data_IF_606194035401
#
_entry.id   IF_606194035401
#
_cell.length_a   1.000
_cell.length_b   1.000
_cell.length_c   1.000
_cell.angle_alpha   90.00
_cell.angle_beta   90.00
_cell.angle_gamma   90.00
#
_symmetry.space_group_name_H-M   'P 1'
#
loop_
_entity.id
_entity.type
_entity.pdbx_description
1 polymer ?
2 polymer ?
3 polymer ?
4 non-polymer ?
5 non-polymer ?
6 water ?
#
# COMPACT_ATOMS: atom_id res chain seq x y z
N UNK A 1 4.47 -18.53 15.73
CA UNK A 1 3.49 -18.64 14.62
C UNK A 1 4.11 -19.27 13.38
N UNK A 2 3.28 -19.82 12.50
CA UNK A 2 3.79 -20.42 11.29
C UNK A 2 4.25 -19.30 10.37
N UNK A 3 5.53 -19.30 10.05
CA UNK A 3 6.08 -18.28 9.17
C UNK A 3 6.03 -18.75 7.72
N UNK A 4 5.58 -17.87 6.84
CA UNK A 4 5.51 -18.15 5.42
C UNK A 4 6.45 -17.13 4.78
N UNK A 5 7.53 -17.59 4.16
CA UNK A 5 8.46 -16.66 3.55
C UNK A 5 8.36 -16.69 2.04
N UNK A 6 8.05 -15.54 1.43
CA UNK A 6 7.92 -15.47 -0.02
C UNK A 6 9.21 -14.98 -0.70
N UNK A 7 9.61 -15.67 -1.76
CA UNK A 7 10.82 -15.37 -2.50
C UNK A 7 10.66 -15.43 -4.02
N UNK A 8 11.16 -14.40 -4.73
CA UNK A 8 11.83 -13.24 -4.13
C UNK A 8 10.77 -12.22 -3.70
N UNK A 9 11.06 -11.41 -2.71
CA UNK A 9 10.08 -10.43 -2.26
C UNK A 9 9.71 -9.47 -3.41
N UNK A 10 10.68 -9.15 -4.25
CA UNK A 10 10.46 -8.25 -5.38
C UNK A 10 11.13 -8.83 -6.63
N UNK A 11 10.54 -8.60 -7.80
CA UNK A 11 11.07 -9.17 -9.03
C UNK A 11 10.71 -8.38 -10.30
N UNK A 12 11.71 -8.16 -11.16
CA UNK A 12 11.50 -7.44 -12.41
C UNK A 12 11.54 -8.40 -13.60
N UNK A 13 10.54 -8.26 -14.46
CA UNK A 13 10.43 -9.14 -15.62
C UNK A 13 9.78 -8.43 -16.80
N UNK A 14 9.77 -9.10 -17.94
CA UNK A 14 9.19 -8.53 -19.16
C UNK A 14 8.11 -9.43 -19.69
N UNK A 15 7.22 -8.85 -20.49
CA UNK A 15 6.15 -9.63 -21.10
C UNK A 15 6.78 -10.79 -21.86
N UNK A 16 6.22 -11.98 -21.66
CA UNK A 16 6.73 -13.15 -22.34
C UNK A 16 7.77 -13.91 -21.54
N UNK A 17 8.11 -13.44 -20.35
CA UNK A 17 9.08 -14.13 -19.52
C UNK A 17 8.42 -15.30 -18.80
N UNK A 18 9.24 -16.21 -18.33
CA UNK A 18 8.77 -17.35 -17.57
C UNK A 18 9.32 -17.15 -16.16
N UNK A 19 8.45 -16.88 -15.19
CA UNK A 19 8.93 -16.69 -13.82
C UNK A 19 8.32 -17.69 -12.87
N UNK A 20 9.09 -18.02 -11.84
CA UNK A 20 8.63 -18.95 -10.83
C UNK A 20 8.91 -18.28 -9.49
N UNK A 21 7.97 -18.33 -8.56
CA UNK A 21 8.22 -17.73 -7.26
C UNK A 21 7.88 -18.71 -6.15
N UNK A 22 8.57 -18.58 -5.03
CA UNK A 22 8.34 -19.51 -3.94
C UNK A 22 7.79 -18.93 -2.65
N UNK A 23 7.29 -19.85 -1.84
CA UNK A 23 6.70 -19.54 -0.56
C UNK A 23 7.09 -20.69 0.37
N UNK A 24 7.88 -20.34 1.38
CA UNK A 24 8.38 -21.29 2.37
C UNK A 24 7.57 -21.24 3.65
N UNK A 25 7.31 -22.42 4.22
CA UNK A 25 6.56 -22.52 5.46
C UNK A 25 7.50 -23.10 6.53
N UNK A 26 7.42 -22.56 7.75
CA UNK A 26 8.24 -23.03 8.85
C UNK A 26 7.87 -24.44 9.29
N UNK A 27 6.62 -24.82 9.07
CA UNK A 27 6.15 -26.18 9.39
C UNK A 27 5.36 -26.69 8.21
N UNK A 28 5.24 -28.01 8.12
CA UNK A 28 4.48 -28.60 7.02
C UNK A 28 3.03 -28.19 7.04
N UNK A 29 2.50 -27.81 5.88
CA UNK A 29 1.11 -27.41 5.76
C UNK A 29 0.43 -28.29 4.71
N UNK A 30 1.02 -29.46 4.49
CA UNK A 30 0.53 -30.43 3.52
C UNK A 30 0.29 -29.79 2.15
N UNK A 31 -0.95 -29.81 1.67
CA UNK A 31 -1.28 -29.22 0.37
C UNK A 31 -2.13 -27.97 0.55
N UNK A 32 -2.36 -27.58 1.80
CA UNK A 32 -3.19 -26.42 2.11
C UNK A 32 -2.54 -25.06 1.89
N UNK A 33 -2.15 -24.78 0.65
CA UNK A 33 -1.55 -23.49 0.31
C UNK A 33 -2.17 -22.89 -0.96
N UNK A 34 -2.62 -21.65 -0.86
CA UNK A 34 -3.24 -21.00 -2.00
C UNK A 34 -2.39 -19.82 -2.51
N UNK A 35 -2.58 -19.48 -3.78
CA UNK A 35 -1.84 -18.39 -4.42
C UNK A 35 -2.82 -17.36 -5.00
N UNK A 36 -2.50 -16.08 -4.83
CA UNK A 36 -3.33 -15.01 -5.34
C UNK A 36 -2.56 -13.94 -6.10
N UNK A 37 -3.24 -13.28 -7.02
CA UNK A 37 -2.62 -12.17 -7.75
C UNK A 37 -3.41 -10.94 -7.29
N UNK A 38 -2.72 -9.88 -6.91
CA UNK A 38 -3.42 -8.67 -6.50
C UNK A 38 -2.90 -7.47 -7.23
N UNK A 39 -3.78 -6.87 -8.03
CA UNK A 39 -3.43 -5.68 -8.78
C UNK A 39 -3.74 -4.47 -7.90
N UNK A 40 -2.95 -3.41 -8.02
CA UNK A 40 -3.14 -2.19 -7.23
C UNK A 40 -4.58 -1.68 -7.26
N UNK A 41 -5.15 -1.51 -6.07
CA UNK A 41 -6.52 -1.02 -5.96
C UNK A 41 -7.58 -2.10 -6.01
N UNK A 42 -7.19 -3.33 -6.35
CA UNK A 42 -8.14 -4.41 -6.44
C UNK A 42 -7.91 -5.47 -5.38
N UNK A 43 -8.97 -6.23 -5.03
CA UNK A 43 -8.85 -7.29 -4.02
C UNK A 43 -8.07 -8.48 -4.55
N UNK A 44 -7.56 -9.34 -3.65
CA UNK A 44 -6.81 -10.52 -4.06
C UNK A 44 -7.66 -11.44 -4.96
N UNK A 45 -7.01 -12.11 -5.90
CA UNK A 45 -7.70 -12.99 -6.83
C UNK A 45 -7.07 -14.39 -6.82
N UNK A 46 -7.83 -15.37 -6.37
CA UNK A 46 -7.35 -16.74 -6.29
C UNK A 46 -6.92 -17.29 -7.65
N UNK A 47 -5.73 -17.90 -7.69
CA UNK A 47 -5.18 -18.49 -8.90
C UNK A 47 -5.05 -20.00 -8.72
N UNK A 48 -4.45 -20.39 -7.60
CA UNK A 48 -4.21 -21.78 -7.26
C UNK A 48 -4.73 -22.12 -5.87
N UNK A 49 -5.48 -23.21 -5.78
CA UNK A 49 -6.01 -23.66 -4.50
C UNK A 49 -5.46 -25.05 -4.25
N UNK A 50 -5.28 -25.39 -2.98
CA UNK A 50 -4.76 -26.69 -2.61
C UNK A 50 -3.37 -26.97 -3.18
N UNK A 51 -2.57 -25.92 -3.29
CA UNK A 51 -1.19 -25.99 -3.78
C UNK A 51 -0.93 -26.24 -5.26
N UNK A 52 -1.70 -27.13 -5.88
CA UNK A 52 -1.50 -27.44 -7.30
C UNK A 52 -2.70 -27.35 -8.22
N UNK A 53 -3.88 -27.08 -7.67
CA UNK A 53 -5.05 -27.02 -8.52
C UNK A 53 -5.39 -25.63 -9.04
N UNK A 54 -5.45 -25.54 -10.37
CA UNK A 54 -5.76 -24.29 -11.06
C UNK A 54 -7.21 -23.94 -10.77
N UNK A 55 -7.45 -22.72 -10.28
CA UNK A 55 -8.81 -22.27 -9.98
C UNK A 55 -9.56 -22.02 -11.28
N UNK A 56 -10.79 -22.52 -11.34
CA UNK A 56 -11.62 -22.36 -12.52
C UNK A 56 -11.66 -20.89 -12.96
N UNK A 57 -11.46 -20.67 -14.26
CA UNK A 57 -11.49 -19.32 -14.80
C UNK A 57 -10.13 -18.63 -14.88
N UNK A 58 -9.11 -19.27 -14.33
CA UNK A 58 -7.77 -18.69 -14.34
C UNK A 58 -6.97 -19.18 -15.54
N UNK A 59 -6.20 -18.28 -16.18
CA UNK A 59 -5.38 -18.61 -17.36
C UNK A 59 -4.49 -19.82 -17.14
N UNK A 60 -4.34 -20.63 -18.19
CA UNK A 60 -3.54 -21.85 -18.13
C UNK A 60 -2.06 -21.57 -17.88
N UNK A 61 -1.63 -20.33 -18.10
CA UNK A 61 -0.23 -19.99 -17.87
C UNK A 61 0.18 -20.13 -16.41
N UNK A 62 -0.77 -20.02 -15.48
CA UNK A 62 -0.46 -20.16 -14.06
C UNK A 62 -0.46 -21.62 -13.63
N UNK A 63 0.48 -21.99 -12.78
CA UNK A 63 0.57 -23.36 -12.29
C UNK A 63 1.21 -23.31 -10.91
N UNK A 64 1.00 -24.37 -10.14
CA UNK A 64 1.58 -24.42 -8.81
C UNK A 64 2.02 -25.82 -8.43
N UNK A 65 3.01 -25.90 -7.55
CA UNK A 65 3.52 -27.19 -7.09
C UNK A 65 4.15 -27.09 -5.71
N UNK A 66 4.29 -28.24 -5.07
CA UNK A 66 4.88 -28.29 -3.75
C UNK A 66 3.98 -28.97 -2.76
N UNK A 67 4.53 -29.26 -1.60
CA UNK A 67 3.80 -29.91 -0.53
C UNK A 67 4.69 -29.79 0.71
N UNK A 68 4.07 -29.69 1.87
CA UNK A 68 4.85 -29.58 3.09
C UNK A 68 5.39 -28.19 3.37
N UNK A 69 6.67 -27.98 3.08
CA UNK A 69 7.27 -26.68 3.35
C UNK A 69 7.68 -25.85 2.14
N UNK A 70 7.74 -26.48 0.97
CA UNK A 70 8.12 -25.76 -0.24
C UNK A 70 7.01 -25.70 -1.28
N UNK A 71 6.78 -24.50 -1.81
CA UNK A 71 5.74 -24.29 -2.82
C UNK A 71 6.13 -23.25 -3.85
N UNK A 72 5.76 -23.49 -5.11
CA UNK A 72 6.07 -22.55 -6.16
C UNK A 72 4.86 -22.22 -7.01
N UNK A 73 4.93 -21.06 -7.65
CA UNK A 73 3.90 -20.58 -8.55
C UNK A 73 4.69 -20.24 -9.80
N UNK A 74 4.26 -20.75 -10.95
CA UNK A 74 4.98 -20.47 -12.17
C UNK A 74 4.10 -19.82 -13.22
N UNK A 75 4.64 -18.84 -13.92
CA UNK A 75 3.90 -18.17 -14.99
C UNK A 75 4.68 -18.40 -16.28
N UNK A 76 4.25 -19.43 -17.03
CA UNK A 76 4.88 -19.85 -18.29
C UNK A 76 5.24 -18.70 -19.22
N UNK A 77 4.32 -17.75 -19.31
CA UNK A 77 4.50 -16.58 -20.15
C UNK A 77 3.77 -15.42 -19.48
N UNK A 78 4.54 -14.43 -19.10
CA UNK A 78 4.04 -13.27 -18.39
C UNK A 78 3.34 -12.27 -19.28
N UNK A 79 2.15 -11.87 -18.85
CA UNK A 79 1.38 -10.89 -19.58
C UNK A 79 1.38 -9.60 -18.79
N UNK A 80 0.85 -8.53 -19.39
CA UNK A 80 0.75 -7.21 -18.78
C UNK A 80 -0.11 -7.27 -17.52
N UNK A 81 -1.20 -8.03 -17.60
CA UNK A 81 -2.15 -8.20 -16.50
C UNK A 81 -1.44 -8.86 -15.30
N UNK A 82 -0.23 -9.38 -15.52
CA UNK A 82 0.54 -10.05 -14.45
C UNK A 82 1.53 -9.21 -13.63
N UNK A 83 1.69 -7.94 -13.96
CA UNK A 83 2.59 -7.09 -13.19
C UNK A 83 1.79 -6.64 -11.98
N UNK A 84 1.94 -7.40 -10.91
CA UNK A 84 1.23 -7.15 -9.67
C UNK A 84 1.96 -7.80 -8.51
N UNK A 85 1.27 -7.89 -7.38
CA UNK A 85 1.84 -8.52 -6.20
C UNK A 85 1.18 -9.86 -5.98
N UNK A 86 1.99 -10.86 -5.65
CA UNK A 86 1.51 -12.21 -5.42
C UNK A 86 1.62 -12.66 -3.98
N UNK A 87 0.61 -13.39 -3.50
CA UNK A 87 0.61 -13.89 -2.13
C UNK A 87 0.25 -15.36 -2.02
N UNK A 88 0.80 -16.01 -1.02
CA UNK A 88 0.50 -17.41 -0.75
C UNK A 88 -0.16 -17.40 0.62
N UNK A 89 -1.01 -18.39 0.87
CA UNK A 89 -1.69 -18.50 2.15
C UNK A 89 -1.84 -19.96 2.52
N UNK A 90 -1.51 -20.30 3.76
CA UNK A 90 -1.66 -21.67 4.19
C UNK A 90 -2.91 -21.69 5.05
N UNK A 91 -3.73 -22.72 4.86
CA UNK A 91 -4.97 -22.85 5.61
C UNK A 91 -5.00 -24.22 6.29
N UNK A 92 -3.84 -24.64 6.77
CA UNK A 92 -3.68 -25.92 7.44
C UNK A 92 -3.68 -25.73 8.96
N UNK A 93 -3.15 -24.61 9.40
CA UNK A 93 -3.08 -24.28 10.83
C UNK A 93 -3.75 -22.96 11.09
N UNK A 94 -4.25 -22.80 12.31
CA UNK A 94 -4.84 -21.55 12.73
C UNK A 94 -3.69 -20.93 13.51
N UNK A 95 -3.44 -19.63 13.28
CA UNK A 95 -4.18 -18.82 12.33
C UNK A 95 -3.75 -19.08 10.87
N UNK A 96 -4.55 -18.61 9.92
CA UNK A 96 -4.25 -18.77 8.51
C UNK A 96 -3.29 -17.67 8.10
N UNK A 97 -2.05 -18.04 7.85
CA UNK A 97 -1.02 -17.09 7.50
C UNK A 97 -0.89 -16.77 6.01
N UNK A 98 -0.52 -15.53 5.73
CA UNK A 98 -0.28 -15.04 4.37
C UNK A 98 1.22 -14.75 4.29
N UNK A 99 1.79 -14.81 3.09
CA UNK A 99 3.21 -14.51 2.95
C UNK A 99 3.39 -13.01 2.88
N UNK A 100 4.63 -12.54 2.84
CA UNK A 100 4.88 -11.10 2.76
C UNK A 100 4.62 -10.54 1.37
N UNK A 101 4.50 -11.42 0.39
CA UNK A 101 4.24 -11.01 -0.97
C UNK A 101 5.45 -10.89 -1.89
N UNK A 102 5.21 -11.07 -3.17
CA UNK A 102 6.25 -10.96 -4.17
C UNK A 102 5.73 -9.94 -5.18
N UNK A 103 6.47 -8.84 -5.31
CA UNK A 103 6.10 -7.75 -6.20
C UNK A 103 6.77 -7.92 -7.57
N UNK A 104 5.96 -8.00 -8.61
CA UNK A 104 6.49 -8.18 -9.96
C UNK A 104 6.26 -6.91 -10.78
N UNK A 105 7.35 -6.26 -11.18
CA UNK A 105 7.23 -5.04 -11.97
C UNK A 105 7.89 -5.16 -13.34
N UNK A 106 7.67 -4.16 -14.19
CA UNK A 106 8.23 -4.14 -15.53
C UNK A 106 9.69 -3.75 -15.58
N UNK A 107 10.49 -4.59 -16.22
CA UNK A 107 11.91 -4.35 -16.30
C UNK A 107 12.35 -3.36 -17.40
N UNK A 108 13.26 -2.46 -17.04
CA UNK A 108 13.79 -1.49 -17.97
C UNK A 108 15.24 -1.30 -17.57
N UNK A 109 15.99 -0.54 -18.37
CA UNK A 109 17.39 -0.33 -18.02
C UNK A 109 17.47 0.47 -16.71
N UNK A 110 18.51 0.19 -15.94
CA UNK A 110 18.73 0.88 -14.68
C UNK A 110 18.79 2.38 -14.93
N UNK A 111 18.04 3.14 -14.15
CA UNK A 111 18.00 4.59 -14.30
C UNK A 111 18.23 5.22 -12.94
N UNK A 112 19.29 6.02 -12.84
CA UNK A 112 19.58 6.68 -11.58
C UNK A 112 18.61 7.84 -11.43
N UNK A 113 18.19 8.14 -10.19
CA UNK A 113 17.26 9.24 -9.95
C UNK A 113 17.86 10.65 -10.12
N UNK A 114 16.98 11.61 -10.38
CA UNK A 114 17.38 13.01 -10.51
C UNK A 114 16.97 13.56 -9.14
N UNK A 115 17.94 13.97 -8.36
CA UNK A 115 17.63 14.46 -7.03
C UNK A 115 17.55 15.98 -6.90
N UNK A 116 16.51 16.45 -6.22
CA UNK A 116 16.32 17.89 -6.00
C UNK A 116 15.97 18.07 -4.54
N UNK A 117 16.42 19.16 -3.93
CA UNK A 117 16.09 19.40 -2.53
C UNK A 117 15.36 20.75 -2.43
N UNK A 118 14.28 20.79 -1.66
CA UNK A 118 13.49 22.01 -1.52
C UNK A 118 13.43 22.56 -0.11
N UNK A 119 13.91 23.80 0.08
CA UNK A 119 13.87 24.38 1.41
C UNK A 119 12.45 24.72 1.84
N UNK A 120 12.22 24.95 3.14
CA UNK A 120 10.87 25.29 3.59
C UNK A 120 10.51 26.68 3.07
N UNK A 121 9.23 26.96 2.91
CA UNK A 121 8.81 28.27 2.46
C UNK A 121 8.78 29.20 3.68
N UNK A 122 8.89 30.50 3.44
CA UNK A 122 8.85 31.45 4.55
C UNK A 122 7.45 31.51 5.13
N UNK A 123 6.44 31.27 4.28
CA UNK A 123 5.07 31.28 4.73
C UNK A 123 4.82 30.16 5.71
N UNK A 124 5.41 28.98 5.45
CA UNK A 124 5.22 27.86 6.36
C UNK A 124 5.95 28.10 7.67
N UNK A 125 7.14 28.69 7.58
CA UNK A 125 7.93 28.94 8.78
C UNK A 125 7.13 29.64 9.88
N UNK A 126 6.13 30.43 9.52
CA UNK A 126 5.33 31.10 10.53
C UNK A 126 4.38 30.13 11.20
N UNK A 127 3.80 29.22 10.42
CA UNK A 127 2.87 28.25 11.00
C UNK A 127 3.59 27.65 12.20
N UNK A 128 4.92 27.73 12.17
CA UNK A 128 5.74 27.22 13.25
C UNK A 128 6.45 25.92 12.89
N UNK A 129 6.36 25.52 11.64
CA UNK A 129 6.99 24.28 11.21
C UNK A 129 7.79 24.44 9.93
N UNK A 130 8.80 23.59 9.76
CA UNK A 130 9.64 23.62 8.58
C UNK A 130 9.66 22.26 7.92
N UNK A 131 9.18 22.21 6.68
CA UNK A 131 9.17 20.98 5.92
C UNK A 131 10.14 21.13 4.76
N UNK A 132 11.20 20.33 4.75
CA UNK A 132 12.14 20.35 3.65
C UNK A 132 11.90 19.02 2.91
N UNK A 133 11.87 19.06 1.59
CA UNK A 133 11.59 17.86 0.82
C UNK A 133 12.63 17.48 -0.21
N UNK A 134 12.80 16.17 -0.39
CA UNK A 134 13.75 15.66 -1.34
C UNK A 134 13.06 14.83 -2.41
N UNK A 135 13.28 15.20 -3.66
CA UNK A 135 12.69 14.53 -4.82
C UNK A 135 13.67 13.61 -5.58
N UNK A 136 13.32 12.34 -5.68
CA UNK A 136 14.12 11.36 -6.43
C UNK A 136 13.26 11.08 -7.67
N UNK A 137 13.64 11.69 -8.79
CA UNK A 137 12.84 11.57 -9.97
C UNK A 137 13.27 10.55 -11.01
N UNK A 138 12.28 9.78 -11.47
CA UNK A 138 12.45 8.81 -12.52
C UNK A 138 13.62 7.87 -12.47
N UNK A 139 13.58 6.95 -11.53
CA UNK A 139 14.66 6.00 -11.37
C UNK A 139 14.19 4.54 -11.53
N UNK A 140 15.16 3.63 -11.62
CA UNK A 140 14.88 2.20 -11.73
C UNK A 140 16.19 1.45 -11.47
N UNK A 141 16.12 0.39 -10.65
CA UNK A 141 14.92 -0.12 -10.00
C UNK A 141 14.31 0.71 -8.87
N UNK A 142 13.20 0.21 -8.35
CA UNK A 142 12.43 0.84 -7.30
C UNK A 142 13.17 1.09 -6.01
N UNK A 143 14.06 0.19 -5.58
CA UNK A 143 14.64 0.54 -4.32
C UNK A 143 15.68 1.63 -4.34
N UNK A 144 15.50 2.45 -3.33
CA UNK A 144 16.27 3.63 -3.13
C UNK A 144 16.32 3.96 -1.65
N UNK A 145 17.34 4.70 -1.27
CA UNK A 145 17.56 5.08 0.10
C UNK A 145 17.82 6.58 0.23
N UNK A 146 17.05 7.23 1.10
CA UNK A 146 17.19 8.64 1.37
C UNK A 146 17.63 8.84 2.82
N UNK A 147 18.74 9.55 3.00
CA UNK A 147 19.23 9.84 4.34
C UNK A 147 19.32 11.36 4.49
N UNK A 148 18.69 11.89 5.53
CA UNK A 148 18.70 13.32 5.80
C UNK A 148 19.81 13.66 6.79
N UNK A 149 20.46 14.80 6.56
CA UNK A 149 21.52 15.26 7.44
C UNK A 149 21.37 16.75 7.68
N UNK A 150 21.47 17.15 8.95
CA UNK A 150 21.38 18.55 9.33
C UNK A 150 22.67 18.85 10.08
N UNK A 151 23.46 19.76 9.54
CA UNK A 151 24.75 20.11 10.12
C UNK A 151 25.49 18.82 10.43
N UNK A 152 25.43 17.94 9.43
CA UNK A 152 26.03 16.63 9.41
C UNK A 152 25.48 15.60 10.36
N UNK A 153 24.39 15.94 11.05
CA UNK A 153 23.76 14.99 11.98
C UNK A 153 22.73 14.16 11.23
N UNK A 154 22.85 12.84 11.31
CA UNK A 154 21.92 11.94 10.63
C UNK A 154 20.53 12.06 11.27
N UNK A 155 19.52 12.37 10.46
CA UNK A 155 18.15 12.52 10.95
C UNK A 155 17.39 11.20 10.95
N UNK A 156 16.69 10.92 12.05
CA UNK A 156 15.92 9.69 12.17
C UNK A 156 14.61 9.88 12.92
N UNK A 157 13.52 9.39 12.34
CA UNK A 157 12.22 9.50 12.97
C UNK A 157 11.45 10.77 12.67
N UNK A 158 12.01 11.66 11.85
CA UNK A 158 11.33 12.91 11.53
C UNK A 158 11.10 13.08 10.04
N UNK A 159 11.07 11.98 9.30
CA UNK A 159 10.83 12.05 7.87
C UNK A 159 9.81 11.00 7.47
N UNK A 160 9.17 11.21 6.33
CA UNK A 160 8.19 10.30 5.79
C UNK A 160 8.40 10.31 4.29
N UNK A 161 8.00 9.25 3.60
CA UNK A 161 8.15 9.22 2.15
C UNK A 161 7.11 8.35 1.49
N UNK A 162 6.89 8.59 0.19
CA UNK A 162 5.96 7.80 -0.59
C UNK A 162 6.54 7.65 -1.99
N UNK A 163 6.16 6.59 -2.67
CA UNK A 163 6.64 6.33 -4.02
C UNK A 163 5.48 6.27 -4.97
N UNK A 164 5.68 6.75 -6.19
CA UNK A 164 4.63 6.68 -7.17
C UNK A 164 4.69 5.26 -7.74
N UNK A 165 3.65 4.89 -8.49
CA UNK A 165 3.60 3.57 -9.12
C UNK A 165 4.47 3.64 -10.35
N UNK A 166 4.86 2.46 -10.86
CA UNK A 166 5.69 2.40 -12.05
C UNK A 166 4.97 3.13 -13.18
N UNK A 167 5.69 4.04 -13.83
CA UNK A 167 5.17 4.83 -14.94
C UNK A 167 4.76 3.90 -16.08
N UNK A 168 3.67 4.23 -16.75
CA UNK A 168 3.24 3.33 -17.81
C UNK A 168 3.97 3.49 -19.14
N UNK A 169 4.69 4.59 -19.34
CA UNK A 169 5.42 4.78 -20.59
C UNK A 169 6.93 4.58 -20.42
N UNK A 170 7.50 5.05 -19.32
CA UNK A 170 8.94 4.88 -19.12
C UNK A 170 9.36 3.89 -18.05
N UNK A 171 8.37 3.28 -17.39
CA UNK A 171 8.63 2.27 -16.36
C UNK A 171 9.48 2.71 -15.17
N UNK A 172 9.57 4.00 -14.91
CA UNK A 172 10.36 4.47 -13.77
C UNK A 172 9.49 4.74 -12.55
N UNK A 173 10.17 4.97 -11.42
CA UNK A 173 9.53 5.29 -10.16
C UNK A 173 10.01 6.67 -9.76
N UNK A 174 9.31 7.29 -8.82
CA UNK A 174 9.72 8.60 -8.31
C UNK A 174 9.41 8.58 -6.83
N UNK A 175 10.32 9.13 -6.04
CA UNK A 175 10.11 9.14 -4.60
C UNK A 175 10.15 10.54 -3.99
N UNK A 176 9.39 10.70 -2.92
CA UNK A 176 9.32 11.96 -2.22
C UNK A 176 9.53 11.71 -0.72
N UNK A 177 10.42 12.48 -0.12
CA UNK A 177 10.74 12.36 1.30
C UNK A 177 10.60 13.74 1.94
N UNK A 178 10.01 13.78 3.13
CA UNK A 178 9.82 15.04 3.83
C UNK A 178 10.40 15.01 5.21
N UNK A 179 11.30 15.95 5.46
CA UNK A 179 11.93 16.11 6.76
C UNK A 179 11.14 17.22 7.43
N UNK A 180 10.61 16.95 8.61
CA UNK A 180 9.82 17.95 9.33
C UNK A 180 10.48 18.36 10.64
N UNK A 181 10.69 19.66 10.78
CA UNK A 181 11.33 20.21 11.96
C UNK A 181 10.55 21.40 12.50
N UNK A 182 10.83 21.76 13.75
CA UNK A 182 10.19 22.91 14.35
C UNK A 182 10.90 24.12 13.75
N UNK A 183 10.21 25.24 13.66
CA UNK A 183 10.84 26.45 13.14
C UNK A 183 12.13 26.72 13.92
N UNK A 184 12.04 26.60 15.24
CA UNK A 184 13.17 26.84 16.11
C UNK A 184 14.38 26.00 15.71
N UNK A 185 14.16 24.70 15.59
CA UNK A 185 15.23 23.79 15.20
C UNK A 185 15.80 24.16 13.85
N UNK A 186 14.92 24.43 12.89
CA UNK A 186 15.35 24.79 11.55
C UNK A 186 16.32 25.97 11.54
N UNK A 187 16.00 26.99 12.32
CA UNK A 187 16.81 28.21 12.40
C UNK A 187 18.09 27.98 13.21
N UNK A 188 18.12 26.90 14.00
CA UNK A 188 19.29 26.58 14.80
C UNK A 188 20.37 25.87 13.98
N UNK A 189 20.09 25.56 12.72
CA UNK A 189 21.07 24.85 11.92
C UNK A 189 21.34 25.43 10.55
N UNK A 190 22.42 24.96 9.94
CA UNK A 190 22.86 25.49 8.65
C UNK A 190 22.71 24.66 7.38
N UNK A 191 23.44 23.54 7.28
CA UNK A 191 23.34 22.70 6.08
C UNK A 191 22.25 21.67 6.13
N UNK A 192 21.46 21.63 5.08
CA UNK A 192 20.41 20.65 4.96
C UNK A 192 20.75 19.81 3.75
N UNK A 193 21.02 18.54 3.99
CA UNK A 193 21.36 17.68 2.88
C UNK A 193 20.53 16.42 2.83
N UNK A 194 20.33 15.97 1.60
CA UNK A 194 19.58 14.77 1.28
C UNK A 194 20.55 13.86 0.53
N UNK A 195 20.89 12.71 1.11
CA UNK A 195 21.80 11.76 0.47
C UNK A 195 21.05 10.56 -0.08
N UNK A 196 21.14 10.37 -1.39
CA UNK A 196 20.45 9.28 -2.06
C UNK A 196 21.34 8.12 -2.48
N UNK A 197 20.90 6.91 -2.13
CA UNK A 197 21.61 5.70 -2.49
C UNK A 197 20.76 4.96 -3.51
N UNK A 198 21.36 4.56 -4.62
CA UNK A 198 20.63 3.85 -5.65
C UNK A 198 21.57 3.16 -6.62
N UNK A 199 21.23 1.92 -6.93
CA UNK A 199 22.02 1.08 -7.83
C UNK A 199 22.50 1.77 -9.12
N UNK A 200 21.79 2.80 -9.58
CA UNK A 200 22.22 3.50 -10.79
C UNK A 200 23.30 4.54 -10.52
N UNK A 201 23.61 4.71 -9.24
CA UNK A 201 24.63 5.67 -8.80
C UNK A 201 25.83 4.92 -8.23
N UNK A 202 27.01 5.14 -8.81
CA UNK A 202 28.23 4.50 -8.35
C UNK A 202 28.48 4.87 -6.89
N UNK A 203 28.17 6.10 -6.54
CA UNK A 203 28.35 6.60 -5.19
C UNK A 203 27.15 7.46 -4.82
N UNK A 204 26.68 7.36 -3.57
CA UNK A 204 25.54 8.13 -3.08
C UNK A 204 25.65 9.60 -3.44
N UNK A 205 24.55 10.18 -3.91
CA UNK A 205 24.57 11.58 -4.29
C UNK A 205 23.94 12.43 -3.19
N UNK A 206 24.49 13.61 -3.00
CA UNK A 206 24.00 14.52 -1.98
C UNK A 206 23.57 15.87 -2.52
N UNK A 207 22.32 16.23 -2.28
CA UNK A 207 21.82 17.54 -2.68
C UNK A 207 21.66 18.28 -1.36
N UNK A 208 22.08 19.53 -1.32
CA UNK A 208 21.99 20.28 -0.08
C UNK A 208 21.83 21.77 -0.30
N UNK A 209 21.62 22.49 0.79
CA UNK A 209 21.47 23.93 0.75
C UNK A 209 21.78 24.49 2.14
N UNK A 210 22.17 25.76 2.18
CA UNK A 210 22.44 26.41 3.45
C UNK A 210 21.27 27.33 3.72
N UNK A 211 20.73 27.28 4.93
CA UNK A 211 19.56 28.07 5.25
C UNK A 211 19.59 29.56 4.89
N UNK A 212 20.67 30.28 5.18
CA UNK A 212 20.60 31.67 4.79
C UNK A 212 20.79 31.96 3.32
N UNK A 213 21.85 31.36 2.78
CA UNK A 213 22.36 31.60 1.44
C UNK A 213 21.87 31.02 0.09
N UNK B 1 -21.93 -14.77 -9.60
CA UNK B 1 -22.41 -15.87 -8.73
C UNK B 1 -22.23 -15.51 -7.24
N UNK B 2 -21.11 -15.85 -6.63
CA UNK B 2 -20.86 -15.52 -5.23
C UNK B 2 -20.23 -14.13 -5.19
N UNK B 3 -20.84 -13.22 -4.43
CA UNK B 3 -20.32 -11.87 -4.29
C UNK B 3 -20.39 -11.45 -2.84
N UNK B 4 -19.35 -10.79 -2.36
CA UNK B 4 -19.32 -10.33 -0.99
C UNK B 4 -19.02 -8.85 -0.98
N UNK B 5 -19.56 -8.14 0.01
CA UNK B 5 -19.31 -6.72 0.07
C UNK B 5 -19.25 -6.22 1.51
N UNK B 6 -18.18 -5.48 1.79
CA UNK B 6 -17.93 -4.92 3.11
C UNK B 6 -18.57 -3.55 3.26
N UNK B 7 -19.10 -3.27 4.45
CA UNK B 7 -19.73 -1.98 4.73
C UNK B 7 -19.43 -1.57 6.17
N UNK B 8 -19.35 -0.26 6.39
CA UNK B 8 -19.06 0.26 7.71
C UNK B 8 -18.59 1.69 7.61
N UNK B 9 -17.99 2.25 8.67
CA UNK B 9 -17.49 3.62 8.67
C UNK B 9 -16.09 3.71 8.09
N UNK B 10 -15.84 4.66 7.18
CA UNK B 10 -14.52 4.83 6.56
C UNK B 10 -13.59 5.57 7.50
N UNK B 11 -14.19 6.28 8.46
CA UNK B 11 -13.45 7.06 9.43
C UNK B 11 -13.82 6.66 10.85
N UNK B 12 -12.84 6.18 11.60
CA UNK B 12 -13.06 5.81 12.98
C UNK B 12 -12.05 6.56 13.83
N UNK B 13 -12.42 6.83 15.08
CA UNK B 13 -11.54 7.55 15.98
C UNK B 13 -10.79 6.65 16.95
N UNK B 14 -9.50 6.96 17.18
CA UNK B 14 -8.67 6.18 18.10
C UNK B 14 -9.46 5.86 19.37
N UNK B 15 -9.35 4.62 19.83
CA UNK B 15 -10.03 4.14 21.03
C UNK B 15 -11.45 3.71 20.71
N UNK B 16 -12.09 4.37 19.75
CA UNK B 16 -13.45 4.03 19.38
C UNK B 16 -13.54 2.61 18.86
N UNK B 17 -14.77 2.15 18.63
CA UNK B 17 -14.97 0.80 18.12
C UNK B 17 -15.39 0.76 16.66
N UNK B 18 -14.71 -0.11 15.91
CA UNK B 18 -14.96 -0.31 14.50
C UNK B 18 -15.86 -1.50 14.24
N UNK B 19 -16.99 -1.27 13.58
CA UNK B 19 -17.91 -2.35 13.25
C UNK B 19 -18.04 -2.47 11.73
N UNK B 20 -17.76 -3.67 11.23
CA UNK B 20 -17.81 -3.96 9.80
C UNK B 20 -18.81 -5.07 9.49
N UNK B 21 -19.44 -4.96 8.33
CA UNK B 21 -20.42 -5.97 7.93
C UNK B 21 -20.11 -6.53 6.56
N UNK B 22 -20.27 -7.84 6.41
CA UNK B 22 -20.02 -8.51 5.14
C UNK B 22 -21.36 -9.05 4.64
N UNK B 23 -21.88 -8.44 3.59
CA UNK B 23 -23.13 -8.88 3.00
C UNK B 23 -22.77 -9.74 1.80
N UNK B 24 -23.41 -10.89 1.69
CA UNK B 24 -23.12 -11.80 0.59
C UNK B 24 -24.36 -12.39 -0.07
N UNK B 25 -24.15 -13.02 -1.22
CA UNK B 25 -25.23 -13.63 -1.97
C UNK B 25 -24.64 -14.61 -2.97
N UNK B 26 -25.37 -15.69 -3.23
CA UNK B 26 -24.89 -16.71 -4.14
C UNK B 26 -24.46 -17.91 -3.32
N UNK B 27 -24.63 -17.80 -2.01
CA UNK B 27 -24.27 -18.88 -1.08
C UNK B 27 -24.83 -18.53 0.28
N UNK B 28 -25.15 -19.53 1.09
CA UNK B 28 -25.69 -19.28 2.42
C UNK B 28 -24.82 -19.94 3.49
N UNK B 29 -24.86 -19.39 4.70
CA UNK B 29 -24.06 -19.95 5.77
C UNK B 29 -24.66 -21.24 6.32
N UNK B 30 -25.68 -21.77 5.64
CA UNK B 30 -26.28 -23.01 6.10
C UNK B 30 -25.68 -24.14 5.24
N UNK B 31 -24.97 -23.75 4.19
CA UNK B 31 -24.33 -24.74 3.35
C UNK B 31 -23.22 -25.33 4.20
N UNK B 32 -23.12 -26.65 4.24
CA UNK B 32 -22.11 -27.31 5.06
C UNK B 32 -20.70 -26.75 4.90
N UNK B 33 -20.00 -26.63 6.03
CA UNK B 33 -18.63 -26.15 6.05
C UNK B 33 -18.26 -24.78 5.49
N UNK B 34 -19.22 -24.05 4.93
CA UNK B 34 -18.90 -22.73 4.39
C UNK B 34 -18.31 -21.81 5.45
N UNK B 35 -17.35 -21.00 5.02
CA UNK B 35 -16.72 -20.06 5.93
C UNK B 35 -16.71 -18.68 5.31
N UNK B 36 -16.48 -17.69 6.14
CA UNK B 36 -16.39 -16.30 5.72
C UNK B 36 -15.32 -15.74 6.61
N UNK B 37 -14.26 -15.22 6.01
CA UNK B 37 -13.18 -14.67 6.81
C UNK B 37 -12.96 -13.20 6.56
N UNK B 38 -12.15 -12.60 7.43
CA UNK B 38 -11.81 -11.20 7.30
C UNK B 38 -10.30 -11.12 7.18
N UNK B 39 -9.86 -10.35 6.20
CA UNK B 39 -8.44 -10.15 5.93
C UNK B 39 -8.26 -8.66 5.77
N UNK B 40 -7.21 -8.12 6.35
CA UNK B 40 -6.98 -6.68 6.23
C UNK B 40 -5.65 -6.43 5.55
N UNK B 41 -5.46 -5.21 5.06
CA UNK B 41 -4.23 -4.85 4.39
C UNK B 41 -3.88 -3.39 4.60
N UNK B 42 -2.84 -3.13 5.40
CA UNK B 42 -2.46 -1.73 5.61
C UNK B 42 -1.90 -1.16 4.31
N UNK B 43 -2.17 0.11 4.03
CA UNK B 43 -1.68 0.76 2.81
C UNK B 43 -0.20 0.45 2.55
N UNK B 44 0.07 -0.23 1.45
CA UNK B 44 1.43 -0.58 1.09
C UNK B 44 2.02 -1.75 1.87
N UNK B 45 1.16 -2.53 2.52
CA UNK B 45 1.64 -3.67 3.29
C UNK B 45 1.02 -4.96 2.76
N UNK B 46 1.36 -6.06 3.42
CA UNK B 46 0.87 -7.37 3.07
C UNK B 46 -0.48 -7.68 3.69
N UNK B 47 -1.11 -8.73 3.22
CA UNK B 47 -2.40 -9.14 3.75
C UNK B 47 -2.19 -9.67 5.16
N UNK B 48 -3.20 -9.50 6.01
CA UNK B 48 -3.11 -9.99 7.36
C UNK B 48 -4.41 -10.69 7.69
N UNK B 49 -4.31 -11.93 8.14
CA UNK B 49 -5.50 -12.71 8.47
C UNK B 49 -6.11 -12.23 9.77
N UNK B 50 -7.42 -12.02 9.78
CA UNK B 50 -8.11 -11.55 10.98
C UNK B 50 -8.90 -12.62 11.72
N UNK B 51 -9.95 -13.15 11.07
CA UNK B 51 -10.78 -14.14 11.71
C UNK B 51 -11.64 -14.89 10.71
N UNK B 52 -12.16 -16.04 11.11
CA UNK B 52 -13.02 -16.82 10.24
C UNK B 52 -14.18 -17.36 11.06
N UNK B 53 -15.35 -17.48 10.42
CA UNK B 53 -16.52 -18.02 11.07
C UNK B 53 -17.20 -18.92 10.07
N UNK B 54 -17.68 -20.06 10.55
CA UNK B 54 -18.32 -21.04 9.69
C UNK B 54 -19.83 -21.19 9.88
N UNK B 55 -20.39 -22.14 9.15
CA UNK B 55 -21.82 -22.43 9.17
C UNK B 55 -22.29 -22.90 10.53
N UNK B 56 -21.48 -23.72 11.19
CA UNK B 56 -21.83 -24.23 12.51
C UNK B 56 -21.48 -23.25 13.62
N UNK B 57 -21.04 -22.06 13.22
CA UNK B 57 -20.67 -21.00 14.15
C UNK B 57 -19.28 -21.20 14.74
N UNK B 58 -18.50 -22.08 14.13
CA UNK B 58 -17.14 -22.35 14.57
C UNK B 58 -16.35 -21.05 14.29
N UNK B 59 -15.60 -20.59 15.27
CA UNK B 59 -14.83 -19.35 15.11
C UNK B 59 -13.37 -19.48 15.49
N UNK B 60 -12.55 -18.63 14.87
CA UNK B 60 -11.13 -18.56 15.14
C UNK B 60 -10.69 -17.15 14.87
N UNK B 61 -9.85 -16.62 15.75
CA UNK B 61 -9.37 -15.27 15.60
C UNK B 61 -7.85 -15.31 15.51
N UNK B 62 -7.25 -14.23 15.04
CA UNK B 62 -5.81 -14.16 14.98
C UNK B 62 -5.41 -13.98 16.43
N UNK B 63 -4.54 -14.86 16.96
CA UNK B 63 -4.09 -14.79 18.34
C UNK B 63 -3.71 -13.40 18.83
N UNK B 64 -3.00 -12.65 18.00
CA UNK B 64 -2.55 -11.31 18.35
C UNK B 64 -3.69 -10.30 18.57
N UNK B 65 -4.78 -10.43 17.81
CA UNK B 65 -5.93 -9.52 17.92
C UNK B 65 -7.11 -10.16 18.65
N UNK B 66 -6.93 -11.38 19.17
CA UNK B 66 -8.00 -12.09 19.85
C UNK B 66 -8.84 -11.37 20.91
N UNK B 67 -8.22 -10.57 21.79
CA UNK B 67 -9.00 -9.89 22.82
C UNK B 67 -9.65 -8.61 22.29
N UNK B 68 -9.45 -8.33 21.01
CA UNK B 68 -10.01 -7.14 20.40
C UNK B 68 -11.04 -7.42 19.29
N UNK B 69 -11.14 -8.67 18.85
CA UNK B 69 -12.05 -9.05 17.79
C UNK B 69 -13.21 -9.95 18.20
N UNK B 70 -14.36 -9.71 17.58
CA UNK B 70 -15.54 -10.52 17.81
C UNK B 70 -16.22 -10.70 16.46
N UNK B 71 -16.42 -11.95 16.07
CA UNK B 71 -17.04 -12.23 14.78
C UNK B 71 -18.39 -12.94 14.97
N UNK B 72 -19.40 -12.49 14.22
CA UNK B 72 -20.73 -13.07 14.29
C UNK B 72 -21.36 -13.21 12.90
N UNK B 73 -22.43 -14.00 12.84
CA UNK B 73 -23.15 -14.21 11.60
C UNK B 73 -24.67 -14.18 11.85
N UNK B 74 -25.41 -13.68 10.87
CA UNK B 74 -26.87 -13.63 10.95
C UNK B 74 -27.36 -14.24 9.65
N UNK B 75 -27.83 -15.48 9.73
CA UNK B 75 -28.32 -16.20 8.57
C UNK B 75 -29.58 -15.57 7.93
N UNK B 76 -30.42 -14.99 8.76
CA UNK B 76 -31.65 -14.34 8.28
C UNK B 76 -31.28 -13.23 7.30
N UNK B 77 -30.07 -12.71 7.44
CA UNK B 77 -29.62 -11.61 6.60
C UNK B 77 -28.45 -11.84 5.68
N UNK B 78 -27.86 -13.04 5.70
CA UNK B 78 -26.70 -13.30 4.86
C UNK B 78 -25.60 -12.29 5.18
N UNK B 79 -25.43 -11.95 6.44
CA UNK B 79 -24.39 -11.00 6.81
C UNK B 79 -23.50 -11.52 7.93
N UNK B 80 -22.24 -11.12 7.87
CA UNK B 80 -21.26 -11.51 8.88
C UNK B 80 -20.73 -10.19 9.44
N UNK B 81 -20.55 -10.13 10.75
CA UNK B 81 -20.09 -8.91 11.39
C UNK B 81 -18.79 -9.05 12.15
N UNK B 82 -17.91 -8.09 11.95
CA UNK B 82 -16.64 -8.08 12.65
C UNK B 82 -16.60 -6.80 13.46
N UNK B 83 -16.23 -6.92 14.73
CA UNK B 83 -16.14 -5.79 15.64
C UNK B 83 -14.72 -5.77 16.18
N UNK B 84 -14.04 -4.65 15.97
CA UNK B 84 -12.68 -4.50 16.46
C UNK B 84 -12.69 -3.36 17.47
N UNK B 85 -12.14 -3.62 18.66
CA UNK B 85 -12.12 -2.61 19.72
C UNK B 85 -10.78 -1.90 19.89
N UNK B 86 -10.84 -0.75 20.55
CA UNK B 86 -9.69 0.12 20.78
C UNK B 86 -8.75 0.14 19.59
N UNK B 87 -9.24 0.71 18.50
CA UNK B 87 -8.47 0.82 17.28
C UNK B 87 -7.51 2.00 17.39
N UNK B 88 -6.39 1.91 16.69
CA UNK B 88 -5.40 2.98 16.69
C UNK B 88 -5.00 3.22 15.24
N UNK B 89 -4.23 4.27 14.97
CA UNK B 89 -3.78 4.59 13.60
C UNK B 89 -3.21 3.38 12.85
N UNK B 90 -2.67 2.42 13.59
CA UNK B 90 -2.10 1.22 13.00
C UNK B 90 -3.14 0.26 12.44
N UNK B 91 -4.41 0.50 12.77
CA UNK B 91 -5.47 -0.35 12.26
C UNK B 91 -6.01 0.23 10.95
N UNK B 92 -5.39 1.32 10.51
CA UNK B 92 -5.78 1.95 9.25
C UNK B 92 -5.35 0.96 8.16
N UNK B 93 -6.32 0.52 7.37
CA UNK B 93 -6.04 -0.43 6.31
C UNK B 93 -7.30 -0.64 5.52
N UNK B 94 -7.23 -1.57 4.58
CA UNK B 94 -8.37 -1.93 3.77
C UNK B 94 -8.81 -3.27 4.33
N UNK B 95 -10.10 -3.41 4.66
CA UNK B 95 -10.61 -4.66 5.18
C UNK B 95 -11.40 -5.42 4.13
N UNK B 96 -11.10 -6.70 3.99
CA UNK B 96 -11.76 -7.56 3.00
C UNK B 96 -12.43 -8.73 3.72
N UNK B 97 -13.57 -9.17 3.22
CA UNK B 97 -14.18 -10.37 3.76
C UNK B 97 -14.14 -11.33 2.59
N UNK B 98 -13.98 -12.62 2.86
CA UNK B 98 -13.90 -13.56 1.77
C UNK B 98 -14.67 -14.83 2.07
N UNK B 99 -15.00 -15.55 1.00
CA UNK B 99 -15.74 -16.79 1.08
C UNK B 99 -14.79 -17.98 1.04
N UNK B 100 -15.10 -19.01 1.83
CA UNK B 100 -14.29 -20.21 1.85
C UNK B 100 -15.19 -21.41 1.61
N UNK B 101 -14.89 -22.15 0.55
CA UNK B 101 -15.68 -23.32 0.20
C UNK B 101 -15.62 -24.41 1.26
N UNK B 102 -16.69 -25.19 1.33
CA UNK B 102 -16.75 -26.27 2.29
C UNK B 102 -16.56 -27.58 1.54
N UNK B 103 -16.43 -28.71 2.24
CA UNK B 103 -16.24 -30.03 1.61
C UNK B 103 -17.41 -30.33 0.66
N UNK B 104 -17.11 -30.80 -0.54
CA UNK B 104 -18.14 -31.13 -1.52
C UNK B 104 -19.03 -32.27 -1.06
N UNK B 112 -13.05 -33.70 -3.74
CA UNK B 112 -13.68 -32.38 -3.66
C UNK B 112 -13.45 -31.94 -2.24
N UNK B 113 -12.17 -31.92 -1.92
CA UNK B 113 -11.66 -31.65 -0.61
C UNK B 113 -10.76 -30.43 -0.64
N UNK B 114 -9.74 -30.52 -1.50
CA UNK B 114 -8.77 -29.46 -1.65
C UNK B 114 -9.29 -28.04 -1.88
N UNK B 115 -10.50 -27.86 -2.45
CA UNK B 115 -11.06 -26.52 -2.69
C UNK B 115 -11.39 -25.69 -1.45
N UNK B 116 -11.18 -26.25 -0.27
CA UNK B 116 -11.43 -25.48 0.95
C UNK B 116 -10.08 -24.83 1.23
N UNK B 117 -9.04 -25.36 0.62
CA UNK B 117 -7.71 -24.81 0.83
C UNK B 117 -7.52 -23.54 0.03
N UNK B 118 -8.30 -22.52 0.38
CA UNK B 118 -8.24 -21.22 -0.26
C UNK B 118 -9.49 -20.41 0.04
N UNK B 119 -9.40 -19.11 -0.21
CA UNK B 119 -10.52 -18.19 -0.06
C UNK B 119 -10.72 -17.84 -1.54
N UNK B 120 -11.81 -18.34 -2.13
CA UNK B 120 -12.07 -18.16 -3.56
C UNK B 120 -12.73 -16.89 -4.07
N UNK B 121 -13.55 -16.24 -3.24
CA UNK B 121 -14.19 -15.01 -3.68
C UNK B 121 -14.06 -13.94 -2.59
N UNK B 122 -13.58 -12.78 -3.01
CA UNK B 122 -13.36 -11.68 -2.09
C UNK B 122 -14.23 -10.48 -2.40
N UNK B 123 -14.43 -9.61 -1.41
CA UNK B 123 -15.24 -8.43 -1.63
C UNK B 123 -14.31 -7.33 -2.11
N UNK B 124 -14.86 -6.21 -2.57
CA UNK B 124 -14.03 -5.10 -3.04
C UNK B 124 -13.00 -4.75 -1.98
N UNK B 125 -13.45 -4.76 -0.74
CA UNK B 125 -12.62 -4.40 0.38
C UNK B 125 -13.13 -3.02 0.77
N UNK B 126 -12.95 -2.63 2.03
CA UNK B 126 -13.38 -1.31 2.46
C UNK B 126 -12.22 -0.62 3.13
N UNK B 127 -12.00 0.63 2.78
CA UNK B 127 -10.90 1.40 3.36
C UNK B 127 -11.36 2.08 4.63
N UNK B 128 -10.65 1.80 5.73
CA UNK B 128 -10.98 2.38 7.02
C UNK B 128 -9.74 3.14 7.48
N UNK B 129 -9.95 4.39 7.90
CA UNK B 129 -8.88 5.25 8.37
C UNK B 129 -9.12 5.61 9.84
N UNK B 130 -8.09 5.43 10.67
CA UNK B 130 -8.19 5.72 12.11
C UNK B 130 -7.54 7.06 12.41
N UNK B 131 -8.34 8.08 12.68
CA UNK B 131 -7.83 9.40 13.00
C UNK B 131 -8.74 10.18 13.95
N UNK B 132 -8.12 10.95 14.84
CA UNK B 132 -8.86 11.74 15.82
C UNK B 132 -9.14 13.11 15.22
N UNK B 133 -8.70 13.27 13.98
CA UNK B 133 -8.85 14.52 13.28
C UNK B 133 -10.23 14.82 12.71
N UNK B 134 -10.49 16.10 12.52
CA UNK B 134 -11.76 16.57 11.95
C UNK B 134 -11.44 17.09 10.55
N UNK B 135 -12.47 17.28 9.73
CA UNK B 135 -12.28 17.80 8.39
C UNK B 135 -11.46 19.08 8.48
N UNK B 136 -10.60 19.27 7.49
CA UNK B 136 -9.74 20.44 7.49
C UNK B 136 -9.08 20.61 6.13
N UNK B 137 -9.16 21.84 5.61
CA UNK B 137 -8.55 22.11 4.32
C UNK B 137 -7.05 22.16 4.43
N UNK B 138 -6.34 22.03 3.30
CA UNK B 138 -4.88 22.06 3.33
C UNK B 138 -4.25 23.44 3.12
N UNK B 139 -3.00 23.54 3.53
CA UNK B 139 -2.21 24.75 3.32
C UNK B 139 -1.34 24.30 2.18
N UNK B 140 -1.13 25.16 1.19
CA UNK B 140 -0.32 24.80 0.04
C UNK B 140 0.95 25.64 0.00
N UNK B 141 2.09 24.97 0.09
CA UNK B 141 3.36 25.65 0.07
C UNK B 141 4.15 25.32 -1.20
N UNK B 142 4.99 26.26 -1.64
CA UNK B 142 5.80 26.06 -2.84
C UNK B 142 7.00 25.15 -2.62
N UNK B 143 7.42 24.49 -3.70
CA UNK B 143 8.61 23.64 -3.70
C UNK B 143 9.38 24.30 -4.84
N UNK B 144 10.04 25.41 -4.50
CA UNK B 144 10.78 26.22 -5.45
C UNK B 144 12.09 25.67 -6.01
N UNK B 145 12.26 25.78 -7.34
CA UNK B 145 13.41 25.34 -8.15
C UNK B 145 14.60 26.28 -8.02
N UNK B 153 18.87 21.94 -19.59
CA UNK B 153 18.89 21.69 -18.17
C UNK B 153 17.48 21.51 -17.64
N UNK B 154 17.33 20.53 -16.77
CA UNK B 154 16.06 20.18 -16.20
C UNK B 154 15.88 20.66 -14.76
N UNK B 155 14.81 21.43 -14.51
CA UNK B 155 14.52 21.93 -13.17
C UNK B 155 13.25 21.29 -12.64
N UNK B 156 13.17 21.15 -11.33
CA UNK B 156 11.99 20.57 -10.71
C UNK B 156 11.39 21.60 -9.78
N UNK B 157 10.06 21.62 -9.73
CA UNK B 157 9.35 22.54 -8.86
C UNK B 157 8.10 21.81 -8.40
N UNK B 158 7.40 22.36 -7.41
CA UNK B 158 6.21 21.69 -6.95
C UNK B 158 5.40 22.40 -5.88
N UNK B 159 4.47 21.65 -5.30
CA UNK B 159 3.61 22.15 -4.26
C UNK B 159 3.49 21.11 -3.17
N UNK B 160 3.62 21.57 -1.94
CA UNK B 160 3.48 20.71 -0.78
C UNK B 160 2.09 21.05 -0.24
N UNK B 161 1.18 20.08 -0.32
CA UNK B 161 -0.19 20.24 0.16
C UNK B 161 -0.20 19.65 1.57
N UNK B 162 -0.22 20.52 2.56
CA UNK B 162 -0.12 20.04 3.93
C UNK B 162 -1.28 20.18 4.90
N UNK B 163 -1.33 19.24 5.84
CA UNK B 163 -2.33 19.20 6.90
C UNK B 163 -3.80 19.29 6.48
N UNK B 164 -4.25 18.31 5.71
CA UNK B 164 -5.63 18.29 5.27
C UNK B 164 -6.28 17.00 5.74
N UNK B 165 -7.60 17.01 5.86
CA UNK B 165 -8.31 15.82 6.27
C UNK B 165 -9.80 15.89 5.95
N UNK B 166 -10.35 14.81 5.40
CA UNK B 166 -9.64 13.58 5.10
C UNK B 166 -9.34 13.51 3.61
N UNK B 167 -8.86 12.36 3.14
CA UNK B 167 -8.60 12.20 1.71
C UNK B 167 -9.96 12.31 1.02
N UNK B 168 -9.99 12.63 -0.29
CA UNK B 168 -8.80 12.87 -1.09
C UNK B 168 -8.59 14.34 -1.42
N UNK B 169 -7.51 14.60 -2.14
CA UNK B 169 -7.18 15.95 -2.57
C UNK B 169 -6.87 15.79 -4.06
N UNK B 170 -7.12 16.81 -4.85
CA UNK B 170 -6.80 16.72 -6.27
C UNK B 170 -5.83 17.85 -6.61
N UNK B 171 -4.87 17.53 -7.47
CA UNK B 171 -3.87 18.51 -7.87
C UNK B 171 -3.67 18.48 -9.39
N UNK B 172 -3.66 19.66 -9.99
CA UNK B 172 -3.42 19.76 -11.42
C UNK B 172 -2.46 20.92 -11.59
N UNK B 173 -1.84 21.01 -12.75
CA UNK B 173 -0.90 22.09 -12.98
C UNK B 173 -1.37 22.95 -14.14
N UNK B 174 -1.38 24.27 -13.92
CA UNK B 174 -1.82 25.22 -14.93
C UNK B 174 -3.20 24.84 -15.46
N UNK B 175 -4.10 24.58 -14.52
CA UNK B 175 -5.49 24.21 -14.83
C UNK B 175 -5.61 23.07 -15.84
N UNK B 176 -4.76 22.06 -15.73
CA UNK B 176 -4.83 20.94 -16.64
C UNK B 176 -3.96 21.04 -17.88
N UNK B 177 -3.54 22.26 -18.20
CA UNK B 177 -2.70 22.48 -19.37
C UNK B 177 -1.32 21.83 -19.25
N UNK B 178 -0.86 21.61 -18.02
CA UNK B 178 0.45 21.00 -17.80
C UNK B 178 0.28 19.59 -17.24
N UNK B 179 0.76 18.59 -17.97
CA UNK B 179 0.62 17.21 -17.54
C UNK B 179 1.88 16.36 -17.62
N UNK B 180 2.72 16.61 -18.63
CA UNK B 180 3.93 15.81 -18.79
C UNK B 180 4.98 16.20 -17.76
N UNK B 181 5.59 15.20 -17.14
CA UNK B 181 6.62 15.46 -16.15
C UNK B 181 6.05 15.59 -14.76
N UNK B 182 4.72 15.50 -14.66
CA UNK B 182 4.02 15.62 -13.38
C UNK B 182 4.02 14.33 -12.57
N UNK B 183 4.26 14.49 -11.26
CA UNK B 183 4.25 13.37 -10.32
C UNK B 183 3.57 13.78 -9.02
N UNK B 184 2.30 13.42 -8.90
CA UNK B 184 1.56 13.71 -7.68
C UNK B 184 1.73 12.45 -6.86
N UNK B 185 2.42 12.57 -5.75
CA UNK B 185 2.68 11.42 -4.89
C UNK B 185 1.54 11.05 -3.96
N UNK B 186 1.61 9.83 -3.41
CA UNK B 186 0.59 9.33 -2.48
C UNK B 186 0.76 10.12 -1.18
N UNK B 187 -0.34 10.60 -0.62
CA UNK B 187 -0.25 11.36 0.62
C UNK B 187 0.20 10.42 1.73
N UNK B 188 0.78 11.00 2.79
CA UNK B 188 1.21 10.22 3.94
C UNK B 188 0.34 10.72 5.09
N UNK B 189 -0.06 9.81 5.97
CA UNK B 189 -0.86 10.20 7.13
C UNK B 189 0.19 10.46 8.20
N UNK B 190 0.28 11.72 8.62
CA UNK B 190 1.26 12.12 9.62
C UNK B 190 0.85 11.69 11.01
N UNK B 191 1.77 11.84 11.96
CA UNK B 191 1.54 11.47 13.34
C UNK B 191 0.43 12.33 13.93
N UNK B 192 0.24 13.52 13.36
CA UNK B 192 -0.79 14.44 13.83
C UNK B 192 -2.19 13.97 13.43
N UNK B 193 -2.24 12.93 12.60
CA UNK B 193 -3.53 12.43 12.14
C UNK B 193 -3.97 13.15 10.89
N UNK B 194 -3.14 14.08 10.42
CA UNK B 194 -3.43 14.85 9.21
C UNK B 194 -2.58 14.39 8.04
N UNK B 195 -3.08 14.61 6.83
CA UNK B 195 -2.36 14.20 5.63
C UNK B 195 -1.44 15.27 5.11
N UNK B 196 -0.51 14.83 4.26
CA UNK B 196 0.44 15.70 3.62
C UNK B 196 0.87 15.02 2.32
N UNK B 197 0.76 15.73 1.21
CA UNK B 197 1.18 15.18 -0.07
C UNK B 197 1.86 16.24 -0.91
N UNK B 198 2.76 15.80 -1.78
CA UNK B 198 3.47 16.70 -2.65
C UNK B 198 3.17 16.35 -4.11
N UNK B 199 3.28 17.34 -4.97
CA UNK B 199 3.05 17.17 -6.39
C UNK B 199 4.16 17.96 -7.06
N UNK B 200 4.94 17.28 -7.89
CA UNK B 200 6.05 17.92 -8.56
C UNK B 200 5.96 17.78 -10.07
N UNK B 201 6.57 18.72 -10.77
CA UNK B 201 6.61 18.66 -12.22
C UNK B 201 8.02 19.08 -12.62
N UNK B 202 8.60 18.30 -13.52
CA UNK B 202 9.94 18.56 -13.99
C UNK B 202 9.89 19.32 -15.33
N UNK B 203 10.66 20.40 -15.42
CA UNK B 203 10.67 21.25 -16.60
C UNK B 203 12.06 21.73 -17.04
N UNK B 204 12.13 22.37 -18.22
CA UNK B 204 13.41 22.89 -18.74
C UNK B 204 13.73 24.19 -18.01
N UNK B 205 14.97 24.33 -17.56
CA UNK B 205 15.40 25.52 -16.84
C UNK B 205 15.04 26.77 -17.62
N UNK B 206 15.38 26.75 -18.90
CA UNK B 206 15.13 27.88 -19.80
C UNK B 206 13.72 28.47 -19.71
N UNK B 207 12.73 27.64 -19.38
CA UNK B 207 11.36 28.10 -19.29
C UNK B 207 11.00 28.67 -17.91
N UNK B 208 11.89 28.51 -16.95
CA UNK B 208 11.64 29.00 -15.60
C UNK B 208 11.40 30.50 -15.55
N UNK B 209 11.91 31.22 -16.54
CA UNK B 209 11.75 32.66 -16.54
C UNK B 209 10.65 33.21 -17.43
N UNK B 210 10.06 32.37 -18.27
CA UNK B 210 9.03 32.84 -19.18
C UNK B 210 7.69 32.10 -19.07
N UNK B 211 7.70 30.91 -18.48
CA UNK B 211 6.47 30.17 -18.30
C UNK B 211 6.09 30.19 -16.82
N UNK B 212 4.80 30.30 -16.53
CA UNK B 212 4.35 30.31 -15.15
C UNK B 212 3.91 28.91 -14.75
N UNK B 213 4.06 28.59 -13.47
CA UNK B 213 3.68 27.28 -12.98
C UNK B 213 2.82 27.42 -11.75
N UNK B 214 1.57 27.02 -11.88
CA UNK B 214 0.60 27.11 -10.80
C UNK B 214 -0.08 25.77 -10.54
N UNK B 215 -0.03 25.29 -9.30
CA UNK B 215 -0.69 24.05 -8.98
C UNK B 215 -2.12 24.38 -8.54
N UNK B 216 -3.09 23.61 -9.00
CA UNK B 216 -4.47 23.86 -8.63
C UNK B 216 -4.89 22.75 -7.67
N UNK B 217 -5.07 23.13 -6.41
CA UNK B 217 -5.41 22.19 -5.35
C UNK B 217 -6.88 22.25 -4.96
N UNK B 218 -7.50 21.08 -4.87
CA UNK B 218 -8.91 21.02 -4.49
C UNK B 218 -9.20 19.91 -3.48
N UNK B 219 -9.61 20.31 -2.28
CA UNK B 219 -9.96 19.40 -1.20
C UNK B 219 -11.46 19.55 -0.96
N UNK B 220 -12.25 18.83 -1.74
CA UNK B 220 -13.71 18.91 -1.65
C UNK B 220 -14.29 18.67 -0.26
N UNK B 221 -13.76 17.68 0.49
CA UNK B 221 -14.29 17.43 1.83
C UNK B 221 -14.40 18.68 2.69
N UNK B 222 -13.49 19.64 2.49
CA UNK B 222 -13.49 20.88 3.25
C UNK B 222 -13.91 22.05 2.38
N UNK B 223 -14.24 21.75 1.12
CA UNK B 223 -14.63 22.77 0.16
C UNK B 223 -13.51 23.81 0.06
N UNK B 224 -12.27 23.34 0.00
CA UNK B 224 -11.11 24.22 -0.08
C UNK B 224 -10.35 24.14 -1.40
N UNK B 225 -10.30 25.26 -2.13
CA UNK B 225 -9.56 25.30 -3.38
C UNK B 225 -8.46 26.35 -3.27
N UNK B 226 -7.28 25.99 -3.77
CA UNK B 226 -6.14 26.89 -3.73
C UNK B 226 -5.35 26.84 -5.04
N UNK B 227 -4.94 28.02 -5.51
CA UNK B 227 -4.12 28.12 -6.71
C UNK B 227 -2.80 28.69 -6.21
N UNK B 228 -1.74 27.90 -6.34
CA UNK B 228 -0.43 28.30 -5.89
C UNK B 228 0.58 28.45 -7.01
N UNK B 229 1.02 29.69 -7.18
CA UNK B 229 2.00 30.07 -8.19
C UNK B 229 3.37 29.72 -7.59
N UNK B 230 4.18 28.97 -8.34
CA UNK B 230 5.48 28.55 -7.86
C UNK B 230 6.63 29.10 -8.71
N UNK B 231 7.68 29.59 -8.06
CA UNK B 231 8.85 30.11 -8.78
C UNK B 231 10.11 30.17 -7.93
N UNK B 232 11.29 30.30 -8.57
CA UNK B 232 12.61 30.39 -7.93
C UNK B 232 12.68 31.10 -6.58
N UNK C 25 0.50 -25.36 17.46
CA UNK C 25 -0.48 -24.73 16.51
C UNK C 25 -1.69 -25.64 16.37
N UNK C 26 -2.90 -25.08 16.45
CA UNK C 26 -4.07 -25.90 16.29
C UNK C 26 -4.31 -26.09 14.80
N UNK C 27 -5.01 -27.16 14.45
CA UNK C 27 -5.24 -27.47 13.03
C UNK C 27 -6.52 -26.90 12.46
N UNK C 28 -6.47 -26.60 11.16
CA UNK C 28 -7.63 -26.07 10.46
C UNK C 28 -8.79 -27.05 10.54
N UNK C 29 -9.99 -26.52 10.31
CA UNK C 29 -11.21 -27.32 10.34
C UNK C 29 -11.21 -28.53 9.39
N UNK C 30 -10.43 -28.47 8.31
CA UNK C 30 -10.45 -29.61 7.40
C UNK C 30 -9.18 -30.43 7.34
N UNK C 31 -8.21 -30.13 8.18
CA UNK C 31 -6.97 -30.91 8.14
C UNK C 31 -7.27 -32.41 8.20
N UNK C 32 -8.17 -32.83 9.09
CA UNK C 32 -8.46 -34.24 9.25
C UNK C 32 -9.01 -34.89 8.02
N UNK C 33 -9.49 -34.09 7.05
CA UNK C 33 -10.00 -34.88 5.99
C UNK C 33 -8.96 -35.51 5.12
N UNK C 34 -7.74 -34.90 4.98
CA UNK C 34 -6.56 -35.58 4.42
C UNK C 34 -6.07 -36.21 5.77
X LIG D 1 22.48 32.76 10.62
X LIG D 1 22.26 32.47 9.14
X LIG D 1 22.13 31.45 11.32
X LIG D 1 23.85 33.06 10.84
X LIG D 1 21.56 33.76 11.06
X LIG E 1 -9.70 -34.17 -3.20
X LIG E 1 -8.72 -35.28 -3.55
X LIG E 1 -10.40 -34.70 -1.97
X LIG E 1 -8.98 -32.98 -2.89
X LIG E 1 -10.66 -34.05 -4.24
X LIG F 1 6.44 13.10 0.50
X LIG F 1 7.13 13.46 1.67
X LIG F 1 4.92 13.12 0.70
X LIG F 1 4.47 14.43 1.12
X LIG F 1 4.27 12.71 -0.63
X LIG F 1 2.87 12.71 -0.54
#
# INVERSE_FOLDING_TARGET
ALQLTQSPSSLSASVGDRITITCRASQGVTSALAWYRQKPGSPPQLLIYDASSLESGVPSRFSGSGSGTEFTLTISTLRPEDFATYYCQQLHFYPHTFGGGTRVDVRRTVAAPSVFIFPPSDEQLKSGTASVVCLLNNFYPREAKVQWKVDNALQSGNSQESVTEQDSKDSTYSLSSTLTLSKADYEKHKVYECEVTHQGLSSPVTKSFNRGEX
RITLKESGPPLVKPTQTLTLTCSFSGFSLSDFGVGVGWIRQPPGKALEWLAIIYSDDDKRYSPSLNTRLTITKDTSKNQVVLVMTRVSPVDTATYFCAHRRGPTTLFGVPIARGPVNAMDVWGQGITVTISSTSTKGPSVFPLAPSSKSTSGGTAALGCLVKDYFPEPVTVSWNSGALTSGVHTFPAVLQSSGLYSLSSVVTVPSSSLGTQTYTCNVNHKPSNTKVDKRVEPKSCDK
GIGALFLGFLGAAGSKKXKNEQELLELDKWASLWN
SO4 S O1 O2 O3 O4
SO4 S O1 O2 O3 O4
GOL C1 O1 C2 O2 C3 O3
#
